data_IF_948237416891
#
_entry.id   IF_948237416891
#
_cell.length_a   1.000
_cell.length_b   1.000
_cell.length_c   1.000
_cell.angle_alpha   90.00
_cell.angle_beta   90.00
_cell.angle_gamma   90.00
#
_symmetry.space_group_name_H-M   'P 1'
#
loop_
_entity.id
_entity.type
_entity.pdbx_description
1 polymer ?
#
# COMPACT_ATOMS: atom_id res chain seq x y z
N UNK A 1 15.97 -24.30 -4.41
CA UNK A 1 15.92 -24.46 -2.72
C UNK A 1 17.44 -24.91 -2.17
N UNK A 2 17.48 -23.61 -1.45
CA UNK A 2 19.18 -23.46 -0.68
C UNK A 2 18.88 -23.25 0.77
N UNK A 3 19.81 -24.09 1.52
CA UNK A 3 19.36 -24.30 3.13
C UNK A 3 20.54 -23.58 3.61
N UNK A 4 20.46 -22.43 3.97
CA UNK A 4 21.14 -21.82 5.12
C UNK A 4 21.17 -22.26 6.79
N UNK A 5 22.53 -22.24 7.27
CA UNK A 5 22.15 -22.40 8.58
C UNK A 5 21.44 -21.02 9.03
N UNK A 6 20.67 -21.10 10.08
CA UNK A 6 20.27 -19.40 10.94
C UNK A 6 21.15 -18.35 11.49
N UNK A 7 22.19 -19.16 11.77
CA UNK A 7 23.49 -18.44 12.79
C UNK A 7 24.08 -17.36 11.41
N UNK A 8 23.89 -17.53 10.18
CA UNK A 8 24.76 -17.24 8.60
C UNK A 8 23.66 -16.17 8.50
N UNK A 9 22.03 -16.08 8.36
CA UNK A 9 21.46 -15.61 8.56
C UNK A 9 21.57 -13.96 8.99
N UNK A 10 21.77 -12.99 8.24
CA UNK A 10 22.17 -11.51 8.44
C UNK A 10 20.45 -11.00 8.54
N UNK A 11 20.21 -10.43 9.37
CA UNK A 11 18.78 -9.45 9.29
C UNK A 11 18.93 -8.51 8.16
N UNK A 12 17.84 -8.64 7.43
CA UNK A 12 17.98 -7.14 6.16
C UNK A 12 17.23 -6.12 7.25
N UNK A 13 17.81 -4.92 6.82
CA UNK A 13 17.09 -3.53 7.13
C UNK A 13 16.13 -3.14 6.77
N UNK A 14 15.68 -3.86 5.90
CA UNK A 14 14.27 -3.38 4.91
C UNK A 14 12.93 -4.75 5.44
N UNK A 15 11.87 -4.46 5.87
CA UNK A 15 10.63 -4.81 6.24
C UNK A 15 9.61 -4.44 5.54
N UNK A 16 8.72 -5.51 5.22
CA UNK A 16 7.42 -5.33 4.41
C UNK A 16 6.38 -5.79 5.69
N UNK A 17 5.33 -4.76 6.42
CA UNK A 17 4.07 -4.98 7.63
C UNK A 17 3.38 -4.55 6.88
N UNK A 18 2.43 -5.07 7.71
CA UNK A 18 0.92 -5.26 7.56
C UNK A 18 0.73 -4.96 8.96
N UNK A 19 -0.29 -3.52 9.47
CA UNK A 19 -0.67 -3.52 10.56
C UNK A 19 -2.50 -3.51 10.61
N UNK A 20 -2.99 -4.26 11.45
CA UNK A 20 -4.26 -4.59 11.85
C UNK A 20 -4.76 -4.39 12.56
N UNK A 21 -5.68 -3.89 12.78
CA UNK A 21 -6.50 -3.45 14.49
C UNK A 21 -7.75 -2.55 13.67
N UNK A 22 -8.84 -3.03 15.24
CA UNK A 22 -10.12 -2.00 14.71
C UNK A 22 -10.30 -0.51 14.19
N UNK A 23 -11.33 0.10 13.82
CA UNK A 23 -11.36 1.17 12.74
C UNK A 23 -11.01 1.87 14.64
N UNK A 24 -10.59 3.31 14.15
CA UNK A 24 -10.47 4.41 15.54
C UNK A 24 -9.12 3.65 16.38
N UNK A 25 -8.93 2.93 16.12
CA UNK A 25 -7.09 2.37 16.85
C UNK A 25 -5.72 2.70 16.30
N UNK A 26 -5.89 4.07 15.80
CA UNK A 26 -4.40 4.27 15.64
C UNK A 26 -3.21 4.12 14.23
N UNK A 27 -4.38 3.31 13.24
CA UNK A 27 -3.95 2.65 12.49
C UNK A 27 -2.70 3.63 11.46
N UNK A 28 -3.44 4.95 11.10
CA UNK A 28 -2.90 6.35 10.02
C UNK A 28 -2.31 6.61 11.12
N UNK A 29 -2.34 6.59 11.99
CA UNK A 29 -1.21 7.66 13.10
C UNK A 29 0.31 7.01 13.20
N UNK A 30 0.01 5.71 13.12
CA UNK A 30 1.65 5.36 13.05
C UNK A 30 2.25 5.29 11.49
N UNK A 31 1.74 5.79 10.80
CA UNK A 31 2.38 6.66 9.39
C UNK A 31 3.53 8.15 10.19
N UNK A 32 2.81 8.66 10.58
CA UNK A 32 3.56 9.80 11.52
C UNK A 32 4.77 9.41 12.39
N UNK A 33 4.52 8.22 13.59
CA UNK A 33 5.19 7.98 14.40
C UNK A 33 6.73 7.25 13.81
N UNK A 34 6.40 6.55 12.70
CA UNK A 34 7.91 6.09 11.75
C UNK A 34 8.77 6.72 11.90
N UNK A 35 10.13 6.51 12.09
CA UNK A 35 11.44 7.67 12.03
C UNK A 35 11.67 7.92 10.79
N UNK A 36 11.51 9.27 10.30
CA UNK A 36 12.65 9.40 9.04
C UNK A 36 11.20 10.13 8.27
N UNK A 37 11.58 10.41 7.03
CA UNK A 37 10.06 10.87 6.12
C UNK A 37 9.58 9.35 5.66
N UNK A 38 7.97 9.75 5.87
CA UNK A 38 7.29 8.59 5.04
C UNK A 38 6.46 9.34 4.15
N UNK A 39 5.97 8.53 2.76
CA UNK A 39 5.35 8.65 1.77
C UNK A 39 3.76 8.07 2.03
N UNK A 40 2.95 8.57 2.32
CA UNK A 40 1.30 7.57 2.86
C UNK A 40 0.60 7.59 0.97
N UNK A 41 0.42 6.73 0.65
CA UNK A 41 -1.37 6.45 0.49
C UNK A 41 -2.12 6.45 0.67
N UNK A 42 -3.01 8.21 0.82
CA UNK A 42 -4.23 7.53 1.54
C UNK A 42 -5.83 7.52 0.38
N UNK A 43 -5.99 6.35 0.73
CA UNK A 43 -7.39 5.48 -0.18
C UNK A 43 -8.52 6.10 0.21
N UNK A 44 -8.65 5.97 2.03
CA UNK A 44 -9.85 6.01 2.21
C UNK A 44 -10.38 7.17 2.92
N UNK A 45 -9.43 8.27 2.63
CA UNK A 45 -9.86 9.55 2.74
C UNK A 45 -9.46 10.22 4.39
N UNK A 46 -8.61 9.11 5.44
CA UNK A 46 -8.67 9.10 6.55
C UNK A 46 -7.19 10.06 6.98
N UNK A 47 -6.12 10.37 5.95
CA UNK A 47 -5.27 10.85 6.38
C UNK A 47 -5.34 12.71 7.35
N UNK A 48 -6.95 12.77 7.94
CA UNK A 48 -6.49 13.78 8.61
C UNK A 48 -6.11 13.61 9.88
N UNK A 49 -6.37 12.12 10.34
CA UNK A 49 -5.18 11.51 12.18
C UNK A 49 -3.48 12.30 11.65
N UNK A 50 -2.66 12.01 10.30
CA UNK A 50 -1.67 12.81 10.21
C UNK A 50 -1.63 14.31 9.97
N UNK A 51 -2.69 14.94 10.84
CA UNK A 51 -2.37 16.67 10.58
C UNK A 51 -1.23 17.18 11.98
N UNK A 52 -0.39 17.81 11.26
CA UNK A 52 0.68 18.26 11.82
C UNK A 52 1.96 16.86 12.14
N UNK A 53 1.95 15.83 11.64
CA UNK A 53 3.44 15.25 11.49
C UNK A 53 4.47 15.81 10.05
N UNK A 54 4.93 17.02 10.77
CA UNK A 54 6.19 17.13 9.27
C UNK A 54 6.76 16.18 9.10
N UNK A 55 7.00 14.90 8.93
CA UNK A 55 8.02 13.96 8.21
C UNK A 55 6.83 12.90 6.99
N UNK A 56 5.61 13.43 7.13
CA UNK A 56 4.58 13.03 6.35
C UNK A 56 4.59 13.69 5.05
N UNK A 57 4.66 12.89 3.94
CA UNK A 57 3.87 13.51 2.48
C UNK A 57 2.47 12.47 2.24
N UNK A 58 1.65 12.98 2.05
CA UNK A 58 0.41 12.26 1.76
C UNK A 58 0.21 12.18 0.10
N UNK A 59 -0.02 11.57 -0.57
CA UNK A 59 -0.89 11.11 -1.65
C UNK A 59 -2.18 10.74 -1.38
N UNK A 60 -3.27 11.23 -2.25
CA UNK A 60 -4.62 10.77 -2.59
C UNK A 60 -4.75 9.63 -3.77
N UNK A 61 -5.69 8.38 -3.35
CA UNK A 61 -5.83 7.74 -4.43
C UNK A 61 -6.95 8.37 -5.38
N UNK A 62 -6.36 8.42 -7.16
CA UNK A 62 -7.75 8.73 -7.59
C UNK A 62 -9.11 7.15 -7.91
N UNK A 63 -10.17 7.13 -6.87
CA UNK A 63 -10.99 6.75 -6.80
C UNK A 63 -11.70 6.25 -7.81
N UNK A 64 -11.56 6.41 -8.96
CA UNK A 64 -12.07 6.23 -10.61
C UNK A 64 -11.30 5.33 -11.20
N UNK A 65 -9.67 5.93 -11.24
CA UNK A 65 -8.92 4.79 -11.60
C UNK A 65 -7.66 4.21 -10.59
N UNK A 66 -8.81 3.52 -9.74
CA UNK A 66 -7.55 2.93 -8.61
C UNK A 66 -6.22 2.15 -9.12
N UNK A 67 -6.70 1.08 -10.22
CA UNK A 67 -5.24 0.44 -10.34
C UNK A 67 -4.03 1.72 -11.08
N UNK A 68 -4.68 2.71 -11.53
CA UNK A 68 -3.51 3.51 -12.28
C UNK A 68 -2.98 4.55 -11.27
N UNK A 69 -3.64 4.68 -10.51
CA UNK A 69 -3.65 5.65 -9.40
C UNK A 69 -2.36 4.54 -8.40
N UNK A 70 -2.76 3.69 -8.10
CA UNK A 70 -1.54 3.02 -7.30
C UNK A 70 -0.13 2.54 -8.15
N UNK A 71 -0.37 2.52 -9.44
CA UNK A 71 0.93 2.19 -9.85
C UNK A 71 1.78 3.39 -10.07
N UNK A 72 1.41 4.73 -10.38
CA UNK A 72 1.89 6.25 -10.37
C UNK A 72 2.70 6.53 -8.35
N UNK A 73 1.49 6.13 -7.41
CA UNK A 73 2.07 5.99 -6.47
C UNK A 73 3.25 5.55 -5.92
N UNK A 74 3.39 4.17 -6.71
CA UNK A 74 4.86 3.14 -6.58
C UNK A 74 5.76 3.66 -7.80
N UNK A 75 5.46 4.26 -8.79
CA UNK A 75 6.07 5.06 -9.79
C UNK A 75 6.87 6.44 -9.17
N UNK A 76 6.14 6.96 -7.98
CA UNK A 76 6.83 8.66 -7.29
C UNK A 76 7.39 7.96 -5.94
N UNK A 77 7.02 6.85 -5.55
CA UNK A 77 8.15 6.29 -4.70
C UNK A 77 9.03 5.96 -5.48
N UNK A 78 9.26 5.72 -6.10
CA UNK A 78 10.61 4.89 -7.09
C UNK A 78 11.54 5.97 -7.42
N UNK A 79 10.63 6.89 -7.98
CA UNK A 79 11.42 8.07 -8.30
C UNK A 79 12.30 9.04 -7.23
N UNK A 80 11.62 8.93 -6.06
CA UNK A 80 12.12 9.57 -5.04
C UNK A 80 12.73 8.88 -3.76
N UNK A 81 13.10 7.62 -4.23
CA UNK A 81 13.48 6.06 -3.25
C UNK A 81 14.31 7.23 -2.00
N UNK A 82 15.38 7.80 -2.55
CA UNK A 82 16.24 8.59 -1.97
C UNK A 82 15.76 9.57 -0.85
N UNK A 83 14.35 9.79 -1.04
CA UNK A 83 13.72 10.95 -0.25
C UNK A 83 12.67 10.21 1.43
N UNK A 84 12.60 9.17 0.95
CA UNK A 84 11.46 8.63 1.73
C UNK A 84 11.70 7.53 2.32
N UNK A 85 12.29 7.10 3.84
CA UNK A 85 12.75 6.21 4.30
C UNK A 85 11.32 5.09 4.26
N UNK A 86 9.63 5.32 4.31
CA UNK A 86 9.14 4.37 4.56
C UNK A 86 7.61 5.06 3.33
N UNK A 87 7.46 3.95 3.37
CA UNK A 87 6.08 3.83 1.83
C UNK A 87 5.07 3.07 3.23
N UNK A 88 4.05 4.21 2.71
CA UNK A 88 2.61 3.35 3.81
C UNK A 88 1.78 3.24 3.23
N UNK A 89 0.85 2.57 2.88
CA UNK A 89 -0.54 2.37 2.24
C UNK A 89 -1.70 2.15 3.09
N UNK A 90 -2.61 3.39 3.23
CA UNK A 90 -4.01 3.46 4.48
C UNK A 90 -4.98 3.53 3.32
N UNK A 91 -6.35 2.63 3.83
CA UNK A 91 -5.67 1.34 3.47
C UNK A 91 -6.02 0.39 2.77
N UNK A 92 -4.89 -0.74 2.44
CA UNK A 92 -5.11 -1.81 1.71
C UNK A 92 -6.71 -2.37 1.38
N UNK A 93 -7.37 -2.41 2.63
CA UNK A 93 -8.51 -3.50 2.29
C UNK A 93 -9.52 -2.35 1.48
N UNK A 94 -10.07 -0.78 1.58
CA UNK A 94 -10.56 -0.22 0.98
C UNK A 94 -9.69 0.10 -0.75
N UNK A 95 -8.83 -0.33 -0.95
CA UNK A 95 -7.56 -0.57 -2.31
C UNK A 95 -8.63 -1.78 -2.57
N UNK A 96 -8.61 -2.76 -2.60
CA UNK A 96 -9.23 -4.14 -2.90
C UNK A 96 -10.85 -3.82 -3.26
N UNK A 97 -11.37 -3.14 -2.44
CA UNK A 97 -12.68 -2.65 -2.94
C UNK A 97 -13.15 -1.83 -4.08
N UNK A 98 -12.30 -1.02 -3.69
CA UNK A 98 -12.12 0.30 -5.68
C UNK A 98 -11.80 -0.56 -6.54
N UNK A 99 -10.49 -1.60 -6.53
CA UNK A 99 -10.64 -2.34 -7.43
C UNK A 99 -11.30 -3.22 -8.11
N UNK A 100 -11.94 -4.17 -7.39
CA UNK A 100 -13.24 -5.26 -7.58
C UNK A 100 -14.36 -4.21 -8.11
N UNK A 101 -14.43 -2.83 -7.33
CA UNK A 101 -15.51 -2.20 -8.19
C UNK A 101 -15.62 -1.44 -9.48
N UNK A 102 -14.14 -1.13 -9.86
CA UNK A 102 -13.89 -0.83 -11.24
C UNK A 102 -14.15 -1.98 -12.24
N UNK A 103 -13.81 -2.94 -11.66
CA UNK A 103 -14.25 -4.51 -12.34
C UNK A 103 -15.67 -4.33 -12.95
N UNK A 104 -16.28 -4.33 -11.75
CA UNK A 104 -17.69 -4.56 -11.73
C UNK A 104 -18.43 -3.65 -12.74
N UNK A 105 -18.19 -2.54 -13.47
CA UNK A 105 -18.57 -1.49 -14.34
C UNK A 105 -18.62 -1.92 -15.62
N UNK A 106 -17.53 -3.09 -15.50
CA UNK A 106 -17.48 -3.72 -17.07
C UNK A 106 -18.58 -4.97 -16.89
N UNK A 107 -18.82 -5.68 -16.03
CA UNK A 107 -19.92 -6.70 -16.10
C UNK A 107 -21.64 -6.37 -16.07
N UNK A 108 -22.03 -7.15 -16.82
CA UNK A 108 -23.48 -7.01 -16.82
C UNK A 108 -24.17 -7.24 -15.95
N UNK A 109 -23.76 -7.65 -14.96
CA UNK A 109 -24.62 -7.44 -12.77
C UNK A 109 -23.83 -6.54 -12.39
N UNK A 110 -22.97 -5.45 -12.84
CA UNK A 110 -22.74 -4.26 -11.90
C UNK A 110 -22.00 -4.86 -10.94
N UNK A 111 -21.39 -5.95 -10.66
CA UNK A 111 -20.54 -6.90 -9.41
C UNK A 111 -19.64 -7.85 -10.46
N UNK A 112 -18.53 -7.97 -9.35
CA UNK A 112 -17.38 -8.35 -9.61
C UNK A 112 -17.82 -9.92 -10.39
N UNK A 113 -16.80 -10.66 -11.06
CA UNK A 113 -16.92 -11.90 -11.02
C UNK A 113 -16.08 -12.65 -10.39
N UNK A 114 -15.84 -13.85 -10.29
CA UNK A 114 -14.80 -14.81 -9.48
C UNK A 114 -13.33 -14.93 -9.94
N UNK A 115 -13.64 -14.47 -11.25
CA UNK A 115 -12.38 -14.29 -11.68
C UNK A 115 -11.30 -12.79 -11.68
N UNK A 116 -12.12 -12.11 -11.24
CA UNK A 116 -12.11 -10.72 -10.48
C UNK A 116 -11.37 -11.21 -9.32
N UNK A 117 -11.63 -11.68 -8.06
CA UNK A 117 -11.07 -12.41 -7.38
C UNK A 117 -9.65 -12.57 -7.13
N UNK A 118 -9.55 -13.79 -8.46
CA UNK A 118 -8.38 -14.11 -8.71
C UNK A 118 -7.21 -13.40 -9.54
N UNK A 119 -7.66 -12.32 -10.53
CA UNK A 119 -7.23 -11.42 -10.25
C UNK A 119 -6.24 -10.73 -9.32
N UNK A 120 -7.26 -10.12 -8.57
CA UNK A 120 -7.25 -9.21 -8.01
C UNK A 120 -5.58 -9.91 -6.90
N UNK A 121 -6.09 -11.07 -6.43
CA UNK A 121 -5.32 -12.30 -5.63
C UNK A 121 -3.81 -11.20 -6.21
N UNK A 122 -3.51 -12.27 -7.79
CA UNK A 122 -2.41 -11.54 -8.38
C UNK A 122 -1.62 -10.39 -8.38
N UNK A 123 -2.58 -9.21 -8.97
CA UNK A 123 -2.54 -8.32 -8.83
C UNK A 123 -1.73 -7.60 -7.04
N UNK A 124 -2.26 -8.42 -6.06
CA UNK A 124 -1.77 -7.61 -4.88
C UNK A 124 -0.25 -8.36 -4.05
N UNK A 125 -0.53 -9.51 -5.13
CA UNK A 125 1.21 -10.41 -5.02
C UNK A 125 2.16 -9.06 -5.60
N UNK A 126 1.29 -9.01 -6.76
CA UNK A 126 2.74 -8.19 -7.52
C UNK A 126 3.46 -6.83 -6.79
N UNK A 127 1.81 -6.21 -6.30
CA UNK A 127 2.52 -5.02 -5.34
C UNK A 127 3.14 -4.93 -4.33
N UNK A 128 2.90 -6.41 -3.64
CA UNK A 128 3.62 -6.65 -2.57
C UNK A 128 5.24 -7.18 -2.96
N UNK A 129 5.59 -8.07 -3.36
CA UNK A 129 6.36 -8.24 -4.25
C UNK A 129 7.10 -7.63 -4.92
N UNK A 130 7.15 -5.92 -5.48
CA UNK A 130 7.37 -4.84 -6.43
C UNK A 130 8.23 -4.76 -4.84
N UNK A 131 9.61 -4.63 -5.64
CA UNK A 131 11.06 -4.33 -5.11
C UNK A 131 11.28 -2.61 -5.37
N UNK A 132 10.80 -2.24 -3.83
CA UNK A 132 10.18 -0.35 -3.79
C UNK A 132 12.26 0.06 -3.55
N UNK A 133 13.28 -0.09 -3.00
CA UNK A 133 14.31 0.06 -2.57
C UNK A 133 15.27 -0.86 -2.60
N UNK A 134 16.30 -0.36 -3.95
CA UNK A 134 17.62 -0.56 -3.61
C UNK A 134 18.26 -0.74 -2.47
#
# INVERSE_FOLDING_TARGET
>A
MEITNGADITRSKKVKVIIYSKPGNGKTTVAGLLPGRTLVLDIDGTSQALSGYENVDVAKIDGTNPHDSILQFFAIAKANIDTYDNIFIDNLTHYQKLWLLKKAESTKSGMPEIKDYALLDNHLLKLVETPLIH
#
